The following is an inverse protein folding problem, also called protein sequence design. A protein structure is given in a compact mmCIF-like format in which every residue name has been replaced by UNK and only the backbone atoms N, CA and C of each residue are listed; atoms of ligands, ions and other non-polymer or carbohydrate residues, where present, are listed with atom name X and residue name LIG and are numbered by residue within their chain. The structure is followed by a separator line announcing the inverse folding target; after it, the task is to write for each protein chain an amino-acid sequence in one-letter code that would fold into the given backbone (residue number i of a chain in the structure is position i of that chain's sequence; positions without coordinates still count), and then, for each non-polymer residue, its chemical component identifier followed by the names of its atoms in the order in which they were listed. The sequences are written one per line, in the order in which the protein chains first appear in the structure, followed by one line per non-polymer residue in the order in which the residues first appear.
data_IF_351273699648
#
_entry.id   IF_351273699648
#
_cell.length_a   1.000
_cell.length_b   1.000
_cell.length_c   1.000
_cell.angle_alpha   90.00
_cell.angle_beta   90.00
_cell.angle_gamma   90.00
#
_symmetry.space_group_name_H-M   'P 1'
#
loop_
_entity.id
_entity.type
_entity.pdbx_description
1 polymer ?
#
# COMPACT_ATOMS: atom_id res chain seq x y z
N UNK A 1 -12.41 -5.15 14.66
CA UNK A 1 -11.62 -4.81 15.99
C UNK A 1 -10.30 -3.95 14.95
N UNK A 2 -10.22 -3.00 15.28
CA UNK A 2 -9.10 -2.38 14.76
C UNK A 2 -7.44 -2.80 14.88
N UNK A 3 -6.78 -2.15 14.58
CA UNK A 3 -5.53 -2.90 14.42
C UNK A 3 -4.84 -2.92 15.82
N UNK A 4 -4.45 -1.54 16.72
CA UNK A 4 -4.31 -1.89 17.99
C UNK A 4 -4.94 -2.93 18.81
N UNK A 5 -6.27 -3.02 18.81
CA UNK A 5 -7.08 -4.08 20.04
C UNK A 5 -6.18 -5.92 19.22
N UNK A 6 -6.02 -6.20 17.59
CA UNK A 6 -5.41 -7.06 16.91
C UNK A 6 -4.20 -7.65 17.49
N UNK A 7 -3.75 -6.14 17.78
CA UNK A 7 -2.08 -6.48 17.96
C UNK A 7 -1.80 -7.11 19.31
N UNK A 8 -2.25 -6.02 20.63
CA UNK A 8 -2.57 -6.57 21.67
C UNK A 8 -2.59 -7.98 22.26
N UNK A 9 -4.04 -8.33 21.10
CA UNK A 9 -4.16 -9.83 21.69
C UNK A 9 -3.17 -10.97 20.90
N UNK A 10 -2.62 -10.63 19.79
CA UNK A 10 -1.50 -11.39 19.42
C UNK A 10 -0.20 -11.40 20.19
N UNK A 11 0.44 -10.43 20.84
CA UNK A 11 1.34 -9.97 21.41
C UNK A 11 1.57 -10.64 22.74
N UNK A 12 0.04 -10.61 23.08
CA UNK A 12 -0.39 -11.38 24.31
C UNK A 12 0.25 -12.97 24.63
N UNK A 13 -0.30 -13.81 23.43
CA UNK A 13 -0.07 -14.96 23.71
C UNK A 13 1.76 -15.27 23.76
N UNK A 14 1.70 -15.95 25.34
CA UNK A 14 2.79 -16.97 25.81
C UNK A 14 3.30 -17.39 24.01
N UNK A 15 4.21 -17.23 24.02
CA UNK A 15 5.13 -17.76 22.56
C UNK A 15 4.98 -19.06 22.08
N UNK A 16 3.92 -19.07 21.88
CA UNK A 16 3.27 -20.94 21.48
C UNK A 16 4.75 -21.37 20.76
N UNK A 17 5.48 -22.15 21.05
CA UNK A 17 6.17 -23.10 21.16
C UNK A 17 6.44 -23.65 19.69
N UNK A 18 6.17 -22.56 18.15
CA UNK A 18 7.24 -23.43 17.30
C UNK A 18 8.84 -22.76 17.86
N UNK A 19 9.37 -23.71 17.36
CA UNK A 19 10.91 -24.40 17.25
C UNK A 19 11.55 -22.77 16.12
N UNK A 20 10.76 -21.49 16.60
CA UNK A 20 11.58 -20.62 15.67
C UNK A 20 13.00 -20.26 16.38
N UNK A 21 13.33 -20.44 17.34
CA UNK A 21 14.74 -20.96 17.61
C UNK A 21 15.68 -21.26 16.72
N UNK A 22 15.53 -22.15 15.77
CA UNK A 22 16.36 -22.43 15.04
C UNK A 22 15.37 -22.58 13.20
N UNK A 23 15.96 -21.48 11.98
CA UNK A 23 15.71 -21.03 11.24
C UNK A 23 15.64 -22.24 10.17
N UNK A 24 14.83 -23.60 10.23
CA UNK A 24 15.41 -24.97 9.80
C UNK A 24 15.83 -25.84 8.96
N UNK A 25 16.05 -24.78 8.09
CA UNK A 25 16.88 -24.75 6.68
C UNK A 25 18.15 -23.94 6.18
N UNK A 26 18.93 -24.65 6.53
CA UNK A 26 20.35 -24.57 5.97
C UNK A 26 19.86 -23.59 4.33
N UNK A 27 20.11 -22.39 4.17
CA UNK A 27 19.75 -21.59 2.89
C UNK A 27 20.65 -21.83 1.99
N UNK A 28 21.47 -22.62 1.78
CA UNK A 28 22.45 -22.88 1.28
C UNK A 28 21.78 -23.87 -0.24
N UNK A 29 20.75 -24.48 -0.13
CA UNK A 29 20.95 -25.68 -1.19
C UNK A 29 19.74 -25.63 -1.99
N UNK A 30 18.30 -25.09 -1.86
CA UNK A 30 17.44 -24.85 -2.99
C UNK A 30 16.71 -23.45 -2.63
N UNK A 31 17.27 -22.15 -2.40
CA UNK A 31 16.36 -21.05 -1.48
C UNK A 31 16.24 -20.13 -2.50
N UNK A 32 15.45 -19.70 -2.51
CA UNK A 32 14.36 -17.92 -3.34
C UNK A 32 15.12 -16.78 -3.30
N UNK A 33 15.59 -16.10 -4.38
CA UNK A 33 16.52 -14.93 -4.09
C UNK A 33 15.70 -13.87 -2.84
N UNK A 34 14.54 -14.30 -2.66
CA UNK A 34 14.21 -13.59 -1.30
C UNK A 34 14.72 -13.97 -0.18
N UNK A 35 15.55 -15.64 -0.17
CA UNK A 35 15.73 -16.16 1.11
C UNK A 35 16.71 -15.02 1.78
N UNK A 36 17.81 -14.86 0.35
CA UNK A 36 19.48 -14.15 0.55
C UNK A 36 19.12 -12.66 0.29
N UNK A 37 17.81 -12.15 0.20
CA UNK A 37 17.67 -11.14 0.81
C UNK A 37 17.35 -10.65 2.28
N UNK A 38 16.60 -11.62 2.65
CA UNK A 38 16.53 -11.82 3.95
C UNK A 38 17.65 -11.72 5.24
N UNK A 39 18.38 -12.99 4.64
CA UNK A 39 19.58 -13.21 5.17
C UNK A 39 20.94 -11.96 5.27
N UNK A 40 20.86 -11.18 3.78
CA UNK A 40 21.82 -10.11 3.59
C UNK A 40 21.18 -8.82 4.50
N UNK A 41 20.03 -8.69 5.21
CA UNK A 41 19.27 -7.47 5.35
C UNK A 41 19.38 -7.70 7.07
N UNK A 42 18.84 -8.92 7.36
CA UNK A 42 19.41 -8.94 8.78
C UNK A 42 20.87 -9.30 9.50
N UNK A 43 21.34 -10.50 8.95
CA UNK A 43 22.05 -10.79 9.34
C UNK A 43 23.84 -10.53 8.67
N UNK A 44 24.03 -10.17 7.50
CA UNK A 44 25.05 -9.94 6.43
C UNK A 44 25.28 -8.47 7.00
N UNK A 45 24.27 -7.71 6.67
CA UNK A 45 24.52 -5.87 6.66
C UNK A 45 23.95 -5.42 7.97
N UNK A 46 23.02 -6.07 8.75
CA UNK A 46 22.32 -5.49 10.01
C UNK A 46 21.88 -4.47 9.89
N UNK A 47 21.25 -3.93 8.65
CA UNK A 47 20.40 -3.41 8.40
C UNK A 47 18.96 -3.08 9.50
N UNK A 48 18.50 -4.44 9.74
CA UNK A 48 17.47 -4.47 10.75
C UNK A 48 17.66 -3.26 12.08
N UNK A 49 18.72 -3.18 12.24
CA UNK A 49 19.25 -1.87 13.63
C UNK A 49 18.83 -1.03 13.41
N UNK A 50 18.45 -0.32 12.62
CA UNK A 50 18.50 1.57 12.09
C UNK A 50 16.73 1.35 10.92
N UNK A 51 15.76 0.04 11.70
CA UNK A 51 14.89 -0.13 10.24
C UNK A 51 13.58 1.34 10.73
N UNK A 52 13.34 1.21 12.02
CA UNK A 52 12.38 1.95 12.59
C UNK A 52 12.86 3.47 12.08
N UNK A 53 14.21 3.85 11.83
CA UNK A 53 14.42 5.25 11.85
C UNK A 53 14.68 5.35 10.05
N UNK A 54 14.68 4.65 9.34
CA UNK A 54 14.65 4.14 7.66
C UNK A 54 13.49 4.11 7.06
N UNK A 55 12.50 3.44 7.51
CA UNK A 55 11.70 2.73 6.87
C UNK A 55 10.90 3.48 5.78
N UNK A 56 10.98 5.29 6.18
CA UNK A 56 10.39 5.93 5.94
C UNK A 56 10.98 6.99 4.64
N UNK A 57 12.04 6.38 4.14
CA UNK A 57 12.38 6.84 2.78
C UNK A 57 12.14 6.70 1.61
N UNK A 58 12.33 7.25 0.44
CA UNK A 58 12.01 7.24 -0.47
C UNK A 58 12.97 6.82 -2.07
N UNK A 59 12.59 6.39 -2.84
CA UNK A 59 13.16 6.42 -3.89
C UNK A 59 14.31 4.90 -4.21
N UNK A 60 15.16 4.81 -4.73
CA UNK A 60 16.43 3.57 -4.73
C UNK A 60 17.20 3.01 -3.36
N UNK A 61 16.90 3.64 -2.50
CA UNK A 61 17.88 3.42 -1.48
C UNK A 61 17.87 2.39 -0.50
N UNK A 62 18.12 1.84 0.45
CA UNK A 62 18.21 0.38 1.19
C UNK A 62 17.66 1.25 2.25
N UNK A 63 16.64 1.74 2.39
CA UNK A 63 15.44 2.03 3.74
C UNK A 63 14.72 1.06 4.47
N UNK A 64 14.49 0.01 3.91
CA UNK A 64 13.39 -0.92 4.40
C UNK A 64 14.05 -1.81 3.60
N UNK A 65 13.28 -3.68 4.47
CA UNK A 65 13.62 -4.77 4.06
C UNK A 65 13.81 -4.82 2.45
N UNK A 66 12.58 -4.74 1.85
CA UNK A 66 12.15 -4.97 0.36
C UNK A 66 11.43 -6.37 0.36
N UNK A 67 10.99 -6.73 1.25
CA UNK A 67 10.23 -8.62 1.43
C UNK A 67 9.18 -8.80 0.79
N UNK A 68 8.39 -7.66 0.52
CA UNK A 68 7.07 -7.41 0.16
C UNK A 68 6.72 -8.16 -1.35
N UNK A 69 7.08 -8.41 -2.41
CA UNK A 69 7.90 -8.52 -3.61
C UNK A 69 7.66 -10.60 -2.95
N UNK A 70 8.46 -10.64 -2.08
CA UNK A 70 8.51 -12.39 -1.87
C UNK A 70 7.63 -13.05 -1.29
N UNK A 71 6.99 -11.88 -0.19
CA UNK A 71 5.85 -12.22 0.57
C UNK A 71 4.67 -12.12 0.03
N UNK A 72 4.18 -11.80 -0.92
CA UNK A 72 3.25 -11.85 -1.62
C UNK A 72 3.09 -12.78 -3.03
N UNK A 73 4.40 -13.55 -3.48
CA UNK A 73 4.10 -14.57 -3.71
C UNK A 73 4.63 -15.84 -2.73
N UNK A 74 4.19 -15.96 -1.63
CA UNK A 74 4.95 -16.74 -0.36
C UNK A 74 6.01 -17.52 -0.84
N UNK A 75 6.88 -17.08 -1.56
CA UNK A 75 8.05 -17.48 -1.95
C UNK A 75 9.49 -17.30 -0.22
N UNK A 76 8.85 -16.34 0.63
CA UNK A 76 9.55 -16.24 1.91
C UNK A 76 8.23 -15.86 2.57
N UNK A 77 8.20 -16.72 4.05
CA UNK A 77 6.87 -16.72 4.81
C UNK A 77 6.62 -15.66 5.70
N UNK A 78 6.35 -15.22 5.97
CA UNK A 78 6.28 -13.86 7.01
C UNK A 78 6.44 -14.42 8.68
N UNK A 79 6.34 -16.09 9.05
CA UNK A 79 6.82 -16.94 10.19
C UNK A 79 8.22 -16.76 9.94
N UNK A 80 9.00 -17.19 8.55
CA UNK A 80 10.17 -17.54 8.19
C UNK A 80 11.01 -15.84 8.64
N UNK A 81 10.60 -14.75 8.10
CA UNK A 81 11.15 -13.76 8.51
C UNK A 81 10.73 -12.83 10.24
N UNK A 82 9.96 -13.38 10.91
CA UNK A 82 10.06 -13.72 12.39
C UNK A 82 11.21 -14.22 12.89
N UNK A 83 11.00 -15.64 12.79
CA UNK A 83 12.23 -16.61 13.12
C UNK A 83 13.27 -15.91 12.99
N UNK A 84 13.96 -15.62 11.70
CA UNK A 84 15.21 -14.45 11.78
C UNK A 84 15.41 -13.52 12.39
N UNK A 85 14.35 -12.81 12.54
CA UNK A 85 14.34 -10.83 13.68
C UNK A 85 14.78 -11.68 15.33
N UNK A 86 14.27 -12.86 15.45
CA UNK A 86 14.23 -13.49 17.27
C UNK A 86 15.82 -14.31 17.16
N UNK A 87 15.90 -14.81 15.94
CA UNK A 87 17.38 -15.64 16.03
C UNK A 87 18.24 -14.44 16.00
N UNK A 88 18.13 -13.18 14.93
CA UNK A 88 18.95 -11.97 14.95
C UNK A 88 19.23 -11.46 16.78
N UNK A 89 17.84 -11.18 17.44
CA UNK A 89 18.32 -10.29 18.75
C UNK A 89 18.90 -11.62 19.75
N UNK A 90 18.57 -12.50 19.81
CA UNK A 90 19.57 -13.65 20.60
C UNK A 90 21.10 -13.61 20.09
N UNK A 91 21.45 -13.49 19.04
CA UNK A 91 22.86 -13.96 18.84
C UNK A 91 23.26 -12.42 18.94
N UNK A 92 22.73 -10.81 18.63
CA UNK A 92 23.09 -10.10 18.48
C UNK A 92 22.26 -9.23 19.55
N UNK A 93 21.32 -8.32 19.34
CA UNK A 93 20.85 -7.65 19.82
C UNK A 93 19.22 -6.90 19.73
N UNK A 94 18.33 -6.79 20.13
CA UNK A 94 17.42 -6.70 20.35
C UNK A 94 16.73 -5.01 20.19
N UNK A 95 16.32 -4.13 19.78
CA UNK A 95 15.96 -2.88 19.76
C UNK A 95 14.53 -2.34 19.23
N UNK A 96 14.37 -1.31 19.27
CA UNK A 96 13.01 -0.90 18.66
C UNK A 96 13.20 -0.96 16.84
N UNK A 97 14.22 -1.14 16.40
CA UNK A 97 14.17 -1.29 14.78
C UNK A 97 13.74 -2.69 14.54
N UNK A 98 14.48 -3.53 15.45
CA UNK A 98 14.40 -5.24 15.37
C UNK A 98 12.46 -5.53 15.14
N UNK A 99 11.95 -4.69 16.65
CA UNK A 99 11.08 -5.01 17.07
C UNK A 99 9.76 -4.35 15.97
N UNK A 100 10.08 -3.02 15.40
CA UNK A 100 9.33 -2.29 14.15
C UNK A 100 9.22 -3.21 13.04
N UNK A 101 10.01 -4.16 12.58
CA UNK A 101 9.89 -5.08 11.12
C UNK A 101 8.98 -6.17 11.57
N UNK A 102 8.80 -6.66 12.93
CA UNK A 102 7.71 -7.63 13.46
C UNK A 102 6.60 -6.88 13.68
N UNK A 103 6.25 -5.54 13.72
CA UNK A 103 5.22 -4.73 13.86
C UNK A 103 4.24 -4.47 12.54
N UNK A 104 5.33 -4.36 11.83
CA UNK A 104 4.63 -4.35 10.33
C UNK A 104 4.41 -5.80 9.84
N UNK A 105 5.13 -6.76 10.35
CA UNK A 105 4.04 -7.99 9.31
C UNK A 105 3.20 -8.29 10.53
N UNK A 106 2.71 -7.46 11.49
CA UNK A 106 1.16 -7.66 12.03
C UNK A 106 0.81 -7.27 11.38
N UNK A 107 0.73 -5.95 10.76
CA UNK A 107 -0.11 -5.42 9.95
C UNK A 107 -0.51 -5.98 8.95
N UNK A 108 0.26 -6.96 8.17
CA UNK A 108 -0.06 -7.91 7.26
C UNK A 108 -0.74 -8.85 7.33
N UNK A 109 -0.33 -9.30 8.44
CA UNK A 109 -1.41 -10.56 9.27
C UNK A 109 -2.73 -9.86 9.44
N UNK A 110 -2.92 -8.49 10.07
CA UNK A 110 -4.25 -7.55 10.23
C UNK A 110 -4.98 -7.79 9.20
N UNK A 111 -4.44 -6.93 8.09
CA UNK A 111 -4.90 -6.92 6.63
C UNK A 111 -5.82 -8.41 6.51
N UNK A 112 -4.81 -9.74 6.33
CA UNK A 112 -5.29 -11.00 6.41
C UNK A 112 -6.64 -11.33 6.83
N UNK A 113 -6.64 -11.40 8.28
CA UNK A 113 -7.74 -11.98 9.13
C UNK A 113 -8.60 -10.87 8.84
N UNK A 114 -8.40 -9.26 8.50
CA UNK A 114 -9.97 -8.46 8.20
C UNK A 114 -9.88 -8.45 7.27
N UNK A 115 -9.61 -9.33 5.85
CA UNK A 115 -10.19 -9.32 4.91
C UNK A 115 -10.83 -10.90 4.63
N UNK A 116 -10.52 -11.98 5.50
CA UNK A 116 -11.09 -12.75 5.96
C UNK A 116 -12.64 -12.58 6.90
N UNK A 117 -13.02 -11.36 7.40
CA UNK A 117 -13.96 -11.54 8.18
C UNK A 117 -14.82 -10.31 7.84
N UNK A 118 -14.65 -9.50 6.50
CA UNK A 118 -15.28 -8.55 6.05
C UNK A 118 -15.81 -9.49 4.66
N UNK A 119 -15.00 -9.75 4.29
CA UNK A 119 -14.91 -10.66 2.86
C UNK A 119 -15.05 -9.62 1.32
N UNK A 120 -16.41 -9.19 0.62
CA UNK A 120 -16.43 -8.59 -0.65
C UNK A 120 -16.75 -7.35 -0.03
N UNK A 121 -17.06 -6.71 1.28
CA UNK A 121 -16.96 -5.33 1.91
C UNK A 121 -15.94 -4.57 1.90
N UNK A 122 -14.59 -5.40 1.64
CA UNK A 122 -13.63 -4.98 1.79
C UNK A 122 -13.12 -4.13 0.28
N UNK A 123 -13.79 -4.37 -1.34
CA UNK A 123 -13.96 -4.09 -2.39
C UNK A 123 -15.20 -2.76 -2.86
N UNK A 124 -16.28 -2.96 -1.70
CA UNK A 124 -16.92 -2.10 -2.37
C UNK A 124 -16.85 -0.55 -2.15
N UNK A 125 -17.28 0.42 -3.10
CA UNK A 125 -16.91 1.43 -2.70
C UNK A 125 -17.20 2.28 -1.22
N UNK A 126 -18.16 1.86 -0.36
CA UNK A 126 -18.47 2.19 0.89
C UNK A 126 -17.64 1.56 2.17
N UNK A 127 -16.74 0.90 1.55
CA UNK A 127 -16.03 -0.06 2.12
C UNK A 127 -16.64 -0.57 3.38
N UNK A 128 -15.80 -1.11 4.37
CA UNK A 128 -16.33 -2.44 5.63
C UNK A 128 -17.20 -0.90 6.98
N UNK A 129 -17.36 0.26 6.60
CA UNK A 129 -18.48 0.94 6.93
C UNK A 129 -19.68 1.19 6.84
N UNK A 130 -19.44 0.98 5.21
CA UNK A 130 -20.58 1.20 4.73
C UNK A 130 -21.37 2.86 4.14
N UNK A 131 -20.17 3.45 4.77
CA UNK A 131 -20.59 4.91 4.28
C UNK A 131 -19.32 5.45 3.52
N UNK A 132 -19.64 6.53 2.20
CA UNK A 132 -19.10 7.49 1.48
C UNK A 132 -17.81 7.75 2.30
N UNK A 133 -17.13 7.42 1.23
CA UNK A 133 -15.23 8.01 1.07
C UNK A 133 -15.58 9.35 1.69
N UNK A 134 -15.05 10.14 3.02
CA UNK A 134 -15.12 11.93 2.92
C UNK A 134 -14.15 12.17 1.92
N UNK A 135 -13.65 11.98 1.11
CA UNK A 135 -12.54 12.10 0.42
C UNK A 135 -13.37 12.29 -1.30
N UNK A 136 -14.61 11.71 -1.25
CA UNK A 136 -15.57 11.76 -2.53
C UNK A 136 -16.09 12.50 -2.29
N UNK A 137 -16.68 14.10 -3.00
CA UNK A 137 -17.74 14.53 -3.00
C UNK A 137 -18.74 14.96 -3.84
N UNK A 138 -18.68 13.54 -4.22
CA UNK A 138 -19.99 13.59 -5.25
C UNK A 138 -21.27 13.16 -4.30
N UNK A 139 -22.92 13.15 -5.29
CA UNK A 139 -23.77 12.78 -4.81
C UNK A 139 -23.97 11.13 -5.84
N UNK A 140 -22.86 10.25 -6.25
CA UNK A 140 -22.97 9.43 -7.23
C UNK A 140 -23.07 8.08 -6.36
N UNK A 141 -24.38 7.19 -6.37
CA UNK A 141 -24.39 6.04 -6.05
C UNK A 141 -24.03 4.88 -6.02
N UNK A 142 -22.79 4.37 -6.51
CA UNK A 142 -21.70 3.43 -7.37
C UNK A 142 -21.93 1.58 -6.58
N UNK A 143 -23.08 1.72 -7.87
CA UNK A 143 -23.68 0.11 -7.29
C UNK A 143 -22.87 -0.43 -8.10
N UNK A 144 -22.61 -1.68 -8.61
CA UNK A 144 -22.29 -2.80 -9.14
C UNK A 144 -22.70 -4.14 -9.29
N UNK A 145 -24.48 -3.69 -10.19
CA UNK A 145 -24.30 -5.46 -10.03
C UNK A 145 -23.98 -5.88 -11.19
N UNK A 146 -23.49 -7.43 -11.04
CA UNK A 146 -22.83 -8.35 -11.62
C UNK A 146 -21.16 -8.34 -12.18
N UNK A 147 -20.84 -8.48 -13.24
CA UNK A 147 -19.71 -8.40 -13.14
C UNK A 147 -19.10 -7.41 -14.46
N UNK A 148 -19.81 -6.43 -14.86
CA UNK A 148 -19.85 -5.15 -15.56
C UNK A 148 -20.13 -4.44 -14.80
N UNK A 149 -19.22 -3.54 -14.80
CA UNK A 149 -19.15 -1.58 -14.22
C UNK A 149 -20.46 -1.17 -14.67
N UNK A 150 -21.86 -1.26 -14.09
CA UNK A 150 -22.47 -0.66 -13.83
C UNK A 150 -23.28 0.29 -13.15
N UNK A 151 -23.03 1.43 -13.41
CA UNK A 151 -23.04 2.42 -11.96
C UNK A 151 -24.70 3.20 -11.90
N UNK A 152 -25.80 3.05 -10.87
CA UNK A 152 -26.68 4.04 -11.21
C UNK A 152 -26.61 5.32 -10.32
N UNK A 153 -26.50 6.50 -11.53
CA UNK A 153 -26.03 7.73 -11.45
C UNK A 153 -27.69 8.70 -10.72
N UNK A 154 -27.24 9.88 -10.21
CA UNK A 154 -28.67 10.09 -9.52
C UNK A 154 -28.48 11.53 -10.27
N UNK A 155 -29.43 12.29 -11.05
CA UNK A 155 -28.97 13.49 -11.79
C UNK A 155 -28.73 13.50 -13.00
N UNK A 156 -28.21 12.55 -13.58
CA UNK A 156 -27.40 12.93 -15.24
C UNK A 156 -25.98 13.06 -14.39
N UNK A 157 -25.52 12.93 -13.69
CA UNK A 157 -24.13 13.56 -13.22
C UNK A 157 -22.71 12.88 -13.90
N UNK A 158 -23.12 12.60 -14.85
CA UNK A 158 -21.91 11.63 -15.80
C UNK A 158 -20.44 12.52 -16.11
N UNK A 159 -20.52 13.87 -16.14
CA UNK A 159 -19.84 14.87 -16.16
C UNK A 159 -18.55 14.93 -15.21
N UNK A 160 -19.46 13.99 -13.98
CA UNK A 160 -18.74 14.36 -12.62
C UNK A 160 -18.14 13.38 -12.60
N UNK A 161 -18.08 11.90 -13.16
CA UNK A 161 -17.61 10.26 -13.28
C UNK A 161 -16.62 10.61 -14.14
N UNK A 162 -16.66 11.99 -15.85
CA UNK A 162 -15.61 12.15 -16.29
C UNK A 162 -14.67 13.07 -15.95
N UNK A 163 -15.32 13.78 -15.42
CA UNK A 163 -14.10 14.44 -14.37
C UNK A 163 -12.97 13.79 -13.29
N UNK A 164 -13.87 12.77 -12.61
CA UNK A 164 -13.05 11.73 -11.77
C UNK A 164 -11.82 10.95 -12.66
N UNK A 165 -12.59 10.57 -13.59
CA UNK A 165 -11.68 9.61 -14.91
C UNK A 165 -10.54 10.64 -15.53
N UNK A 166 -10.73 12.05 -15.94
CA UNK A 166 -9.32 12.96 -16.20
C UNK A 166 -8.44 12.86 -15.12
N UNK A 167 -9.19 13.17 -13.36
CA UNK A 167 -8.36 13.46 -12.51
C UNK A 167 -7.28 12.12 -11.94
N UNK A 168 -7.92 10.84 -12.25
CA UNK A 168 -7.32 9.64 -12.14
C UNK A 168 -6.40 9.21 -13.25
N UNK A 169 -6.36 9.47 -14.72
CA UNK A 169 -5.31 9.43 -15.20
C UNK A 169 -4.66 10.68 -15.31
N UNK A 170 -4.67 11.64 -14.85
CA UNK A 170 -3.41 12.11 -14.59
C UNK A 170 -2.38 11.76 -13.18
N UNK A 171 -2.89 11.78 -12.65
CA UNK A 171 -2.70 10.62 -11.35
C UNK A 171 -1.97 9.70 -11.95
N UNK A 172 -2.41 8.60 -11.89
CA UNK A 172 -1.85 7.18 -12.36
C UNK A 172 -1.02 7.36 -13.52
N UNK A 173 -0.65 8.19 -14.78
CA UNK A 173 0.63 8.80 -15.18
C UNK A 173 1.37 9.92 -14.96
N UNK A 174 1.32 10.07 -13.57
CA UNK A 174 2.20 10.87 -12.96
C UNK A 174 2.13 12.73 -13.78
N UNK A 175 1.17 12.98 -14.15
CA UNK A 175 1.04 14.46 -14.98
C UNK A 175 -0.17 14.94 -14.13
N UNK A 176 -0.14 15.31 -12.79
CA UNK A 176 -1.27 15.90 -11.70
C UNK A 176 -0.29 17.52 -11.29
N UNK A 177 0.71 17.86 -11.57
CA UNK A 177 1.27 19.19 -11.48
C UNK A 177 2.16 18.94 -10.05
N UNK A 178 1.53 18.26 -9.26
CA UNK A 178 2.41 18.16 -7.97
C UNK A 178 3.42 17.35 -8.12
N UNK A 179 4.67 17.43 -8.02
CA UNK A 179 6.15 16.86 -8.73
C UNK A 179 6.13 16.38 -7.52
N UNK A 180 5.59 15.84 -6.34
CA UNK A 180 6.06 14.81 -5.54
C UNK A 180 5.20 13.71 -5.54
N UNK A 181 3.93 14.19 -6.61
CA UNK A 181 2.92 12.70 -6.54
C UNK A 181 3.06 12.32 -7.94
N UNK A 182 3.98 13.07 -8.53
CA UNK A 182 4.01 12.53 -10.44
C UNK A 182 5.12 11.73 -10.16
N UNK A 183 6.24 12.20 -9.59
CA UNK A 183 7.64 10.94 -9.49
C UNK A 183 7.29 10.22 -8.63
N UNK A 184 6.12 9.65 -7.64
CA UNK A 184 5.96 8.60 -7.32
C UNK A 184 5.28 7.60 -8.02
N UNK A 185 4.32 7.90 -8.83
CA UNK A 185 3.45 7.03 -9.85
C UNK A 185 4.08 7.25 -11.16
N UNK A 186 5.07 7.83 -11.23
CA UNK A 186 6.15 7.00 -12.59
C UNK A 186 7.03 6.10 -12.14
N UNK A 187 7.86 6.46 -10.31
CA UNK A 187 8.30 5.24 -10.20
C UNK A 187 7.76 3.74 -9.81
N UNK A 188 6.06 4.10 -9.73
CA UNK A 188 5.27 2.78 -9.71
C UNK A 188 5.21 2.53 -10.89
N UNK A 189 5.16 3.06 -11.99
CA UNK A 189 4.77 2.24 -13.24
C UNK A 189 6.26 1.50 -13.82
N UNK A 190 7.32 2.10 -13.72
CA UNK A 190 8.61 1.94 -14.69
C UNK A 190 8.80 0.94 -13.92
N UNK A 191 8.77 0.66 -12.18
CA UNK A 191 9.68 -0.37 -11.28
C UNK A 191 8.67 -1.20 -11.17
N UNK A 192 7.48 -0.84 -10.79
CA UNK A 192 6.24 -1.81 -10.04
C UNK A 192 6.50 -1.92 -8.46
N UNK A 193 7.19 -1.02 -7.97
CA UNK A 193 7.77 -0.39 -6.72
C UNK A 193 7.83 0.95 -6.19
N UNK A 194 6.74 1.12 -4.87
CA UNK A 194 6.96 2.07 -4.31
C UNK A 194 7.25 2.16 -2.68
N UNK A 195 7.73 3.26 -1.91
CA UNK A 195 7.79 2.57 -0.64
C UNK A 195 6.65 3.16 0.38
N UNK A 196 6.91 2.32 1.10
CA UNK A 196 5.42 2.53 2.15
C UNK A 196 4.63 4.26 2.47
N UNK A 197 5.62 5.47 2.11
CA UNK A 197 5.74 6.50 2.55
C UNK A 197 5.06 7.13 0.58
N UNK A 198 5.04 6.35 0.13
CA UNK A 198 5.33 7.07 -1.63
C UNK A 198 3.77 6.54 -1.96
N UNK A 199 3.41 5.01 -1.23
CA UNK A 199 2.00 5.14 -0.93
C UNK A 199 0.94 5.47 -0.43
N UNK A 200 1.06 5.83 0.49
CA UNK A 200 0.43 6.71 1.69
C UNK A 200 -0.03 8.28 0.97
N UNK A 201 0.97 8.58 0.40
CA UNK A 201 0.85 10.29 -0.01
C UNK A 201 -0.05 9.97 -1.39
N UNK A 202 0.60 8.86 -2.32
CA UNK A 202 -0.66 9.08 -3.54
C UNK A 202 -1.58 9.00 -3.57
N UNK A 203 -2.27 7.42 -2.20
CA UNK A 203 -3.67 7.16 -2.58
C UNK A 203 -3.90 8.84 -1.41
N UNK A 204 -3.93 9.27 -0.62
CA UNK A 204 -4.34 10.08 0.23
C UNK A 204 -4.66 11.45 -1.14
N UNK A 205 -3.27 11.57 -1.72
CA UNK A 205 -3.59 12.82 -3.07
C UNK A 205 -4.99 12.23 -3.67
N UNK A 206 -4.95 11.29 -4.61
CA UNK A 206 -6.16 11.02 -5.37
C UNK A 206 -7.59 11.17 -4.59
N UNK A 207 -7.35 10.58 -3.33
CA UNK A 207 -8.66 10.36 -2.44
C UNK A 207 -9.29 12.00 -1.85
N UNK A 208 -8.27 12.82 -1.41
CA UNK A 208 -8.34 13.94 -1.12
C UNK A 208 -8.40 15.27 -1.41
N UNK A 209 -7.60 15.15 -2.47
CA UNK A 209 -7.03 16.61 -3.15
C UNK A 209 -7.12 16.45 -4.80
N UNK A 210 -7.55 15.57 -5.44
CA UNK A 210 -8.62 15.09 -6.70
C UNK A 210 -9.86 14.47 -6.64
N UNK A 211 -9.99 14.02 -5.46
CA UNK A 211 -12.08 13.47 -4.95
C UNK A 211 -12.22 12.41 -6.04
N UNK A 212 -11.18 11.78 -6.34
CA UNK A 212 -11.65 10.52 -7.26
C UNK A 212 -11.93 9.10 -6.63
N UNK A 213 -12.63 8.06 -7.11
CA UNK A 213 -12.53 6.83 -6.11
C UNK A 213 -11.23 6.37 -6.01
N UNK A 214 -11.48 6.13 -4.98
CA UNK A 214 -10.74 5.33 -4.15
C UNK A 214 -9.80 3.74 -5.22
N UNK A 215 -10.92 3.32 -5.13
CA UNK A 215 -10.81 1.52 -5.21
C UNK A 215 -10.57 1.71 -6.99
N UNK A 216 -10.34 2.69 -7.91
CA UNK A 216 -9.95 3.06 -8.71
C UNK A 216 -8.35 2.88 -8.96
N UNK A 217 -7.88 3.73 -7.14
CA UNK A 217 -6.16 3.57 -7.28
C UNK A 217 -6.03 2.47 -6.51
N UNK A 218 -6.47 1.45 -5.95
CA UNK A 218 -6.83 0.23 -5.44
C UNK A 218 -6.34 -1.02 -6.69
N UNK A 219 -7.35 -0.62 -7.76
CA UNK A 219 -7.38 -1.48 -8.57
C UNK A 219 -5.50 -1.01 -9.74
N UNK A 220 -5.61 0.35 -9.42
CA UNK A 220 -4.40 0.74 -10.30
C UNK A 220 -2.69 -0.07 -9.61
N UNK A 221 -2.61 0.13 -8.36
CA UNK A 221 -1.35 -0.27 -7.62
C UNK A 221 -1.91 -2.26 -8.47
N UNK A 222 -3.06 -2.85 -8.18
CA UNK A 222 -2.81 -4.33 -8.14
C UNK A 222 -2.57 -4.68 -9.59
N UNK A 223 -2.79 -3.72 -10.78
CA UNK A 223 -2.04 -3.97 -11.92
C UNK A 223 -0.69 -3.83 -12.17
N UNK A 224 -0.05 -3.08 -11.02
CA UNK A 224 1.32 -2.22 -11.20
C UNK A 224 2.29 -3.22 -9.98
N UNK A 225 2.00 -3.36 -9.38
CA UNK A 225 2.61 -3.76 -7.88
C UNK A 225 3.20 -4.72 -7.91
N UNK A 226 4.29 -4.70 -7.89
CA UNK A 226 5.63 -6.60 -7.91
C UNK A 226 4.84 -7.18 -6.48
N UNK A 227 4.59 -6.12 -5.87
CA UNK A 227 4.24 -7.02 -4.28
C UNK A 227 3.02 -6.97 -3.91
N UNK A 228 2.00 -6.97 -4.44
CA UNK A 228 0.27 -6.93 -4.54
C UNK A 228 -0.10 -8.23 -3.97
N UNK A 229 -0.46 -7.86 -2.73
CA UNK A 229 -0.89 -8.38 -1.72
C UNK A 229 -2.76 -8.09 -2.08
N UNK A 230 -3.72 -8.50 -2.31
CA UNK A 230 -5.34 -8.51 -2.03
C UNK A 230 -5.58 -7.47 -0.97
N UNK A 231 -5.57 -8.42 0.45
CA UNK A 231 -5.22 -7.91 1.53
C UNK A 231 -4.75 -6.67 2.28
N UNK A 232 -3.42 -6.50 2.01
CA UNK A 232 -2.76 -5.98 2.52
C UNK A 232 -2.88 -4.70 1.38
N UNK A 233 -3.04 -4.80 0.40
CA UNK A 233 -3.62 -3.69 -0.82
C UNK A 233 -5.26 -2.75 -0.58
N UNK A 234 -5.85 -3.64 -0.20
CA UNK A 234 -7.46 -3.31 -0.67
C UNK A 234 -7.52 -2.86 0.75
N UNK A 235 -6.92 -3.57 2.04
CA UNK A 235 -7.15 -2.92 3.66
C UNK A 235 -6.26 -1.66 3.60
N UNK A 236 -5.20 -1.26 2.97
CA UNK A 236 -4.73 0.15 3.21
C UNK A 236 -5.32 0.87 2.45
N UNK A 237 -5.79 0.99 1.45
CA UNK A 237 -6.58 1.82 0.45
C UNK A 237 -7.90 2.46 1.17
N UNK A 238 -8.43 1.35 1.72
CA UNK A 238 -10.01 1.25 2.60
C UNK A 238 -9.48 2.37 3.43
N UNK A 239 -8.49 1.77 4.39
CA UNK A 239 -8.20 2.44 5.59
C UNK A 239 -7.71 4.55 5.43
N UNK A 240 -6.92 4.46 4.29
CA UNK A 240 -6.73 6.19 4.00
C UNK A 240 -7.88 6.70 3.49
N UNK A 241 -9.40 5.95 2.81
CA UNK A 241 -10.43 6.29 2.18
C UNK A 241 -11.10 6.97 3.59
N UNK A 242 -10.77 6.01 4.42
CA UNK A 242 -11.90 6.34 5.73
C UNK A 242 -12.89 5.57 5.75
N UNK A 243 -12.96 4.94 4.95
CA UNK A 243 -14.10 3.61 4.75
C UNK A 243 -13.53 2.22 5.29
N UNK A 244 -12.21 2.25 5.90
CA UNK A 244 -11.62 1.07 6.41
C UNK A 244 -12.41 0.98 8.34
N UNK A 245 -11.20 -0.05 9.09
CA UNK A 245 -11.88 -0.43 10.50
C UNK A 245 -11.10 0.92 11.28
N UNK A 246 -10.75 2.37 10.53
CA UNK A 246 -10.01 3.11 11.43
C UNK A 246 -11.45 3.97 12.27
N UNK A 247 -11.24 4.22 13.96
CA UNK A 247 -11.55 5.19 14.62
C UNK A 247 -11.39 6.60 14.31
N UNK A 248 -10.62 7.06 13.24
CA UNK A 248 -10.30 8.44 12.46
C UNK A 248 -11.44 8.33 11.76
N UNK A 249 -12.28 9.30 11.26
CA UNK A 249 -13.30 9.41 10.16
C UNK A 249 -12.39 10.20 8.97
N UNK A 250 -11.02 10.57 8.99
CA UNK A 250 -10.16 11.26 8.00
C UNK A 250 -9.16 11.51 7.95
N UNK A 251 -7.79 10.70 7.06
CA UNK A 251 -6.70 10.21 6.91
C UNK A 251 -6.19 11.06 5.79
N UNK A 252 -6.30 12.92 5.80
CA UNK A 252 -5.69 13.41 4.64
C UNK A 252 -4.08 13.44 4.96
N UNK A 253 -3.28 13.17 4.20
CA UNK A 253 -1.68 13.72 4.30
C UNK A 253 -1.67 15.11 3.29
N UNK A 254 -0.71 16.26 3.90
CA UNK A 254 -0.52 17.68 3.30
C UNK A 254 0.76 17.09 2.67
N UNK A 255 0.58 17.45 1.31
CA UNK A 255 1.85 16.68 0.71
C UNK A 255 3.11 17.67 0.85
N UNK A 256 2.63 18.89 0.73
CA UNK A 256 4.13 20.30 1.35
C UNK A 256 4.65 19.54 2.69
N UNK A 257 3.71 19.38 3.28
CA UNK A 257 4.47 19.13 4.91
C UNK A 257 4.85 17.89 4.48
N UNK A 258 4.71 16.52 4.01
CA UNK A 258 5.14 15.46 3.90
C UNK A 258 6.43 15.46 2.67
N UNK A 259 6.46 16.90 2.06
CA UNK A 259 7.85 16.69 0.94
C UNK A 259 8.80 17.64 2.05
N UNK A 260 8.21 18.30 2.36
CA UNK A 260 9.06 19.17 3.36
C UNK A 260 9.88 17.73 4.35
N UNK A 261 9.00 16.99 4.71
CA UNK A 261 9.76 16.06 5.91
C UNK A 261 10.38 14.71 5.35
N UNK A 262 10.07 14.41 4.33
CA UNK A 262 10.50 13.07 3.54
C UNK A 262 11.49 13.24 2.09
N UNK A 263 11.33 14.59 1.98
CA UNK A 263 12.54 15.17 0.56
C UNK A 263 12.56 16.34 0.65
N UNK A 264 12.90 17.03 1.65
CA UNK A 264 13.63 18.35 2.53
C UNK A 264 14.16 18.82 1.44
N UNK A 265 15.22 18.21 1.05
CA UNK A 265 16.38 18.60 -0.09
C UNK A 265 16.21 18.24 -1.22
N UNK A 266 15.06 17.73 -1.70
CA UNK A 266 14.64 17.67 -3.11
C UNK A 266 14.91 16.37 -3.64
N UNK A 267 15.95 15.87 -2.97
CA UNK A 267 16.51 14.52 -3.69
C UNK A 267 15.81 13.80 -4.36
N UNK A 268 14.73 13.33 -3.61
CA UNK A 268 14.04 11.79 -4.25
C UNK A 268 13.37 12.78 -5.70
N UNK A 269 12.65 13.81 -5.73
CA UNK A 269 12.34 14.43 -6.74
C UNK A 269 13.06 15.44 -7.76
N UNK A 270 14.44 15.07 -7.89
CA UNK A 270 15.34 15.25 -8.46
C UNK A 270 16.16 14.12 -9.27
N UNK A 271 16.29 12.96 -8.71
CA UNK A 271 16.71 11.82 -8.80
C UNK A 271 14.98 10.94 -9.66
N UNK A 272 13.83 11.56 -9.41
CA UNK A 272 13.03 11.31 -10.62
C UNK A 272 12.62 11.85 -11.84
N UNK A 273 13.02 13.56 -11.90
CA UNK A 273 13.55 13.85 -13.05
C UNK A 273 14.58 13.01 -13.70
N UNK A 274 15.23 12.95 -13.46
CA UNK A 274 16.71 12.56 -13.95
C UNK A 274 16.38 11.21 -14.60
N UNK A 275 15.39 10.66 -14.12
CA UNK A 275 15.14 9.40 -15.01
C UNK A 275 14.16 9.31 -16.34
N UNK A 276 14.14 10.58 -16.79
CA UNK A 276 12.96 10.65 -17.76
C UNK A 276 11.61 10.04 -18.35
N UNK A 277 11.02 9.06 -17.11
CA UNK A 277 10.00 8.46 -17.39
C UNK A 277 8.65 8.91 -17.72
N UNK A 278 8.51 8.54 -18.95
CA UNK A 278 6.98 9.19 -19.49
C UNK A 278 5.80 8.06 -19.75
N UNK A 279 5.01 7.56 -18.62
CA UNK A 279 3.74 6.64 -18.69
C UNK A 279 3.08 7.64 -20.40
N UNK A 280 3.19 6.58 -20.72
CA UNK A 280 2.40 6.38 -22.35
C UNK A 280 0.77 6.70 -22.16
N UNK A 281 0.50 7.69 -23.26
CA UNK A 281 -0.96 8.37 -22.96
C UNK A 281 -2.21 6.66 -23.31
N UNK A 282 -1.73 5.89 -23.91
CA UNK A 282 -2.59 4.45 -23.47
C UNK A 282 -2.30 3.61 -22.89
N UNK A 283 -1.35 3.79 -21.82
CA UNK A 283 -1.54 3.21 -20.59
C UNK A 283 -2.91 2.97 -19.34
N UNK A 284 -3.81 4.18 -20.11
CA UNK A 284 -5.04 3.74 -19.85
C UNK A 284 -5.94 4.52 -20.95
N UNK A 285 -7.27 3.95 -20.86
CA UNK A 285 -8.58 4.14 -21.55
C UNK A 285 -8.59 5.67 -22.00
N UNK A 286 -8.67 6.41 -22.73
CA UNK A 286 -9.01 8.04 -23.04
C UNK A 286 -9.65 8.12 -22.21
N UNK A 287 -11.14 7.68 -23.06
CA UNK A 287 -12.71 7.61 -22.28
C UNK A 287 -12.74 6.37 -21.41
N UNK A 288 -14.20 7.06 -20.45
CA UNK A 288 -14.64 6.15 -19.14
C UNK A 288 -14.49 4.67 -19.54
N UNK A 289 -14.19 3.93 -19.20
CA UNK A 289 -14.46 2.45 -19.33
C UNK A 289 -15.98 1.97 -19.12
N UNK A 290 -16.60 2.92 -18.44
CA UNK A 290 -17.91 2.01 -17.74
C UNK A 290 -19.25 2.99 -19.03
N UNK A 291 -20.47 2.22 -18.23
CA UNK A 291 -21.26 2.47 -19.22
C UNK A 291 -22.48 3.25 -17.95
N UNK A 292 -22.93 4.28 -18.57
CA UNK A 292 -23.81 4.82 -18.00
C UNK A 292 -25.55 4.38 -18.08
N UNK A 293 -26.25 3.95 -17.23
CA UNK A 293 -27.55 3.83 -17.44
C UNK A 293 -28.55 4.52 -16.70
N UNK A 294 -29.39 5.27 -16.65
CA UNK A 294 -30.71 6.27 -16.13
C UNK A 294 -31.35 4.95 -15.38
N UNK A 295 -31.58 5.92 -14.21
CA UNK A 295 -32.73 5.31 -13.62
C UNK A 295 -33.84 5.69 -13.92
N UNK A 296 -34.88 4.85 -14.62
CA UNK A 296 -35.94 5.40 -15.03
C UNK A 296 -37.19 5.46 -13.99
#
# INVERSE_FOLDING_TARGET
DTFSKFRKKIERRPYISYEFAHYPHDLSTIGSTGRKCLENYVFKDKKILTYKNTRNGLGPGDYSSRLSKWLAVNSIRAAEIGSAILQFEDQYTKNESTYWLLFELLWRDYFHFLHRKVDTLLFMPTGIKGVQSPGLQDSIQWTFPGSNYQMTIANNDCQKVLNHWKNFRKWARGKTGESFVDVMMQELFFTGEISNRARQCAASYLIHDLHAPWWWGAQWFEYLLLDYDVSSNWGNWAYIAGVGVDPRSVRKFNMQIQAQKYDSNGAYRKWGLEQNWEVPEDALPEEFPGTFHEMH
#
